data_IF_759579995783
#
_entry.id   IF_759579995783
#
_cell.length_a   1.000
_cell.length_b   1.000
_cell.length_c   1.000
_cell.angle_alpha   90.00
_cell.angle_beta   90.00
_cell.angle_gamma   90.00
#
_symmetry.space_group_name_H-M   'P 1'
#
loop_
_entity.id
_entity.type
_entity.pdbx_description
1 polymer ?
#
# COMPACT_ATOMS: atom_id res chain seq x y z
N UNK A 1 16.60 48.19 -25.32
CA UNK A 1 15.81 47.18 -26.01
C UNK A 1 14.44 47.04 -25.53
N UNK A 2 13.44 46.81 -26.24
CA UNK A 2 12.13 47.21 -25.19
C UNK A 2 12.01 44.98 -25.52
N UNK A 3 11.10 45.46 -23.77
CA UNK A 3 10.38 44.26 -23.75
C UNK A 3 9.96 42.77 -24.61
N UNK A 4 9.97 42.02 -24.19
CA UNK A 4 9.19 40.92 -25.72
C UNK A 4 7.77 41.49 -25.34
N UNK A 5 7.17 41.48 -24.36
CA UNK A 5 5.80 41.63 -24.52
C UNK A 5 5.73 42.73 -24.92
N UNK A 6 6.47 44.21 -25.07
CA UNK A 6 6.55 45.06 -25.88
C UNK A 6 6.31 44.58 -27.54
N UNK A 7 7.62 43.55 -28.02
CA UNK A 7 7.68 43.80 -29.25
C UNK A 7 6.45 42.99 -29.80
N UNK A 8 5.83 42.12 -29.20
CA UNK A 8 4.50 41.19 -29.21
C UNK A 8 3.66 41.80 -29.30
N UNK A 9 3.09 43.03 -29.09
CA UNK A 9 2.59 44.49 -29.25
C UNK A 9 2.54 45.04 -30.38
N UNK A 10 3.78 45.05 -30.93
CA UNK A 10 3.74 45.72 -32.09
C UNK A 10 2.40 46.17 -33.42
N UNK A 11 2.25 46.66 -34.08
CA UNK A 11 1.18 46.48 -35.28
C UNK A 11 1.72 45.37 -36.11
N UNK A 12 2.80 45.39 -36.55
CA UNK A 12 3.06 44.07 -37.40
C UNK A 12 3.15 43.12 -36.89
N UNK A 13 3.78 42.56 -35.70
CA UNK A 13 3.27 41.75 -35.26
C UNK A 13 1.80 41.34 -35.13
N UNK A 14 0.98 41.90 -34.65
CA UNK A 14 -0.46 41.95 -34.50
C UNK A 14 -0.99 41.69 -35.99
N UNK A 15 -0.26 42.38 -36.84
CA UNK A 15 -0.99 41.92 -38.38
C UNK A 15 -0.85 40.09 -38.43
N UNK A 16 0.68 40.00 -38.06
CA UNK A 16 1.38 39.04 -38.83
C UNK A 16 0.72 37.85 -38.11
N UNK A 17 0.24 37.72 -36.95
CA UNK A 17 -0.65 36.92 -35.82
C UNK A 17 -2.05 37.15 -36.72
N UNK A 18 -3.18 38.26 -37.20
CA UNK A 18 -4.14 37.99 -37.61
C UNK A 18 -4.12 37.63 -39.30
N UNK A 19 -2.98 37.30 -39.84
CA UNK A 19 -2.80 36.88 -40.83
C UNK A 19 -2.56 35.31 -40.73
N UNK A 20 -1.52 34.75 -39.91
CA UNK A 20 -1.59 33.51 -39.66
C UNK A 20 -2.82 33.05 -38.93
N UNK A 21 -4.01 34.03 -38.47
CA UNK A 21 -5.12 32.98 -38.07
C UNK A 21 -6.51 33.24 -39.13
N UNK A 22 -6.00 33.60 -39.95
CA UNK A 22 -6.89 33.69 -41.04
C UNK A 22 -6.50 32.28 -41.96
N UNK A 23 -5.17 32.22 -42.01
CA UNK A 23 -4.55 30.91 -42.62
C UNK A 23 -4.88 29.69 -41.71
N UNK A 24 -5.41 29.82 -40.92
CA UNK A 24 -5.88 28.28 -40.01
C UNK A 24 -4.48 28.09 -38.79
N UNK A 25 -3.40 28.67 -39.16
CA UNK A 25 -1.95 28.51 -38.46
C UNK A 25 -2.32 28.94 -36.78
N UNK A 26 -2.01 28.76 -35.71
CA UNK A 26 -1.72 29.62 -34.35
C UNK A 26 -3.24 29.70 -34.25
N UNK A 27 -4.58 29.76 -34.59
CA UNK A 27 -5.45 29.76 -33.50
C UNK A 27 -5.24 28.24 -32.67
N UNK A 28 -4.75 28.93 -31.36
CA UNK A 28 -5.46 27.90 -30.20
C UNK A 28 -6.58 26.89 -30.40
N UNK A 29 -6.59 26.27 -31.26
CA UNK A 29 -8.09 25.48 -30.54
C UNK A 29 -8.12 24.96 -29.19
N UNK A 30 -9.20 25.58 -28.65
CA UNK A 30 -9.41 24.89 -27.39
C UNK A 30 -10.56 23.94 -27.02
N UNK A 31 -9.52 23.19 -26.44
CA UNK A 31 -10.61 21.89 -26.28
C UNK A 31 -12.08 21.67 -25.77
N UNK A 32 -12.77 21.02 -26.16
CA UNK A 32 -14.11 20.72 -25.84
C UNK A 32 -14.47 20.47 -24.76
N UNK A 33 -15.83 21.08 -23.88
CA UNK A 33 -15.48 20.27 -22.89
C UNK A 33 -16.43 19.04 -22.51
N UNK A 34 -16.76 18.58 -23.79
CA UNK A 34 -17.55 17.04 -23.89
C UNK A 34 -16.50 16.30 -24.52
N UNK A 35 -15.92 15.40 -24.03
CA UNK A 35 -15.45 14.55 -24.96
C UNK A 35 -16.45 13.35 -25.84
N UNK A 36 -17.53 13.51 -25.88
CA UNK A 36 -18.66 13.08 -26.73
C UNK A 36 -18.85 13.51 -28.14
N UNK A 37 -18.76 14.89 -27.91
CA UNK A 37 -19.00 15.77 -29.00
C UNK A 37 -18.04 15.66 -30.06
N UNK A 38 -16.95 15.30 -29.72
CA UNK A 38 -15.97 15.00 -30.79
C UNK A 38 -15.94 13.46 -31.50
N UNK A 39 -16.01 13.27 -32.62
CA UNK A 39 -16.05 12.25 -33.45
C UNK A 39 -15.36 11.92 -34.41
N UNK A 40 -13.47 12.95 -34.56
CA UNK A 40 -12.52 12.78 -35.22
C UNK A 40 -11.82 11.95 -34.56
N UNK A 41 -11.14 10.39 -34.62
CA UNK A 41 -10.21 10.09 -33.79
C UNK A 41 -8.58 10.49 -33.43
N UNK A 42 -8.81 11.28 -34.71
CA UNK A 42 -6.85 12.18 -34.31
C UNK A 42 -7.73 13.34 -33.80
N UNK A 43 -8.30 13.77 -33.70
CA UNK A 43 -8.77 15.42 -32.72
C UNK A 43 -8.59 14.65 -31.12
N UNK A 44 -9.17 13.44 -31.07
CA UNK A 44 -9.10 12.85 -29.75
C UNK A 44 -8.15 12.79 -29.06
N UNK A 45 -6.61 12.25 -29.90
CA UNK A 45 -5.56 11.83 -29.47
C UNK A 45 -4.75 13.35 -29.62
N UNK A 46 -4.99 14.18 -29.90
CA UNK A 46 -4.79 15.52 -29.91
C UNK A 46 -5.01 16.10 -28.71
N UNK A 47 -6.35 16.03 -28.16
CA UNK A 47 -6.49 16.76 -26.53
C UNK A 47 -6.21 15.66 -25.67
N UNK A 48 -6.28 14.37 -26.00
CA UNK A 48 -5.88 13.89 -24.75
C UNK A 48 -3.93 13.96 -24.62
N UNK A 49 -3.30 14.21 -25.24
CA UNK A 49 -1.97 14.33 -25.55
C UNK A 49 -1.73 15.75 -24.83
N UNK A 50 -3.02 16.79 -25.24
CA UNK A 50 -3.07 18.32 -24.50
C UNK A 50 -3.03 17.76 -22.72
N UNK A 51 -3.60 16.86 -22.53
CA UNK A 51 -4.60 16.62 -21.14
C UNK A 51 -3.46 16.04 -20.24
N UNK A 52 -2.50 15.03 -20.99
CA UNK A 52 -1.43 14.89 -20.24
C UNK A 52 0.07 16.05 -20.10
N UNK A 53 -0.14 16.29 -21.01
CA UNK A 53 0.87 17.80 -21.07
C UNK A 53 0.65 19.02 -19.53
N UNK A 54 -0.95 18.90 -19.53
CA UNK A 54 -1.14 19.89 -18.66
C UNK A 54 -1.09 19.06 -16.95
N UNK A 55 -1.32 18.18 -17.41
CA UNK A 55 -0.63 17.16 -15.81
C UNK A 55 0.47 17.17 -15.20
N UNK A 56 1.47 17.04 -16.56
CA UNK A 56 2.94 16.88 -15.78
C UNK A 56 3.02 18.28 -15.45
N UNK A 57 2.93 19.19 -16.14
CA UNK A 57 3.28 20.40 -15.35
C UNK A 57 2.23 21.05 -14.16
N UNK A 58 1.28 20.43 -13.82
CA UNK A 58 0.90 20.47 -12.27
C UNK A 58 1.66 19.77 -11.33
N UNK A 59 1.55 18.55 -11.93
CA UNK A 59 2.62 17.58 -11.13
C UNK A 59 4.23 17.99 -10.71
N UNK A 60 4.98 18.56 -12.05
CA UNK A 60 6.15 19.15 -11.61
C UNK A 60 6.07 20.31 -10.71
N UNK A 61 4.79 21.35 -10.72
CA UNK A 61 4.40 22.16 -9.90
C UNK A 61 4.40 21.75 -8.45
N UNK A 62 3.20 20.40 -7.98
CA UNK A 62 3.06 19.69 -6.75
C UNK A 62 4.59 19.36 -6.10
N UNK A 63 5.38 19.24 -7.05
CA UNK A 63 6.79 18.15 -6.34
C UNK A 63 7.69 19.52 -5.46
N UNK A 64 7.49 20.67 -5.71
CA UNK A 64 7.46 21.73 -4.73
C UNK A 64 7.24 22.04 -3.47
N UNK A 65 7.70 21.69 -2.58
CA UNK A 65 6.85 21.52 -1.43
C UNK A 65 6.80 23.09 -0.24
N UNK A 66 7.12 24.14 -1.08
CA UNK A 66 7.20 25.26 -0.77
C UNK A 66 6.01 26.22 -1.29
N UNK A 67 5.24 25.68 -1.61
CA UNK A 67 3.77 26.04 -1.97
C UNK A 67 2.67 26.91 -1.77
N UNK A 68 2.79 26.24 -0.28
CA UNK A 68 2.09 26.46 0.33
C UNK A 68 0.89 25.62 0.65
N UNK A 69 0.36 24.86 1.47
CA UNK A 69 -0.61 23.85 1.88
C UNK A 69 -1.84 23.99 0.94
N UNK A 70 -2.42 24.80 1.63
CA UNK A 70 -3.92 24.94 0.39
C UNK A 70 -3.45 25.09 -1.38
N UNK A 71 -2.77 25.81 -1.12
CA UNK A 71 -1.99 25.30 -3.25
C UNK A 71 -2.01 24.25 -3.35
N UNK A 72 -1.15 23.30 -2.50
CA UNK A 72 -0.37 22.01 -2.95
C UNK A 72 -2.35 21.32 -3.46
N UNK A 73 -2.75 21.36 -2.32
CA UNK A 73 -4.70 20.64 -2.35
C UNK A 73 -5.20 21.29 -3.60
N UNK A 74 -5.12 22.35 -4.00
CA UNK A 74 -5.89 22.79 -5.28
C UNK A 74 -5.22 22.61 -6.34
N UNK A 75 -3.86 22.44 -6.34
CA UNK A 75 -3.17 21.60 -7.44
C UNK A 75 -3.52 20.29 -7.89
N UNK A 76 -3.40 19.60 -6.07
CA UNK A 76 -3.66 18.00 -6.54
C UNK A 76 -5.27 17.40 -6.66
N UNK A 77 -6.24 18.22 -6.53
CA UNK A 77 -8.06 18.27 -7.07
C UNK A 77 -7.86 18.84 -8.41
N UNK A 78 -7.07 19.98 -8.95
CA UNK A 78 -6.95 20.13 -10.69
C UNK A 78 -6.14 18.64 -11.20
N UNK A 79 -5.28 18.52 -10.79
CA UNK A 79 -4.99 17.49 -11.34
C UNK A 79 -5.58 15.86 -11.51
N UNK A 80 -6.58 15.34 -10.43
CA UNK A 80 -7.59 14.56 -10.20
C UNK A 80 -8.61 15.08 -11.46
N UNK A 81 -8.69 16.31 -11.61
CA UNK A 81 -10.11 16.44 -12.53
C UNK A 81 -9.71 16.31 -13.90
N UNK A 82 -8.00 16.46 -14.09
CA UNK A 82 -7.36 16.15 -15.68
C UNK A 82 -7.32 14.75 -15.75
N UNK A 83 -7.09 13.94 -14.83
CA UNK A 83 -7.27 12.56 -14.44
C UNK A 83 -8.51 12.24 -15.45
N UNK A 84 -9.43 12.26 -15.01
CA UNK A 84 -11.07 11.78 -15.20
C UNK A 84 -10.79 12.10 -16.64
N UNK A 85 -10.86 13.94 -16.95
CA UNK A 85 -11.10 14.10 -18.02
C UNK A 85 -10.08 13.32 -18.75
N UNK A 86 -8.78 13.39 -18.69
CA UNK A 86 -8.24 12.04 -19.46
C UNK A 86 -8.55 10.49 -20.19
N UNK A 87 -9.37 10.28 -19.05
CA UNK A 87 -10.08 8.71 -18.92
C UNK A 87 -11.25 9.14 -19.98
N UNK A 88 -12.16 10.31 -19.84
CA UNK A 88 -12.93 10.42 -20.75
C UNK A 88 -12.86 10.46 -22.43
N UNK A 89 -11.50 11.04 -22.62
CA UNK A 89 -10.74 10.69 -23.73
C UNK A 89 -10.57 9.65 -24.00
N UNK A 90 -10.26 8.79 -23.43
CA UNK A 90 -9.71 7.14 -23.89
C UNK A 90 -10.69 6.48 -24.12
N UNK A 91 -11.68 6.65 -22.67
CA UNK A 91 -13.00 5.73 -23.80
C UNK A 91 -13.74 5.92 -24.97
N UNK A 92 -13.56 7.56 -25.36
CA UNK A 92 -13.72 8.08 -26.41
C UNK A 92 -12.71 7.36 -27.68
N UNK A 93 -11.55 7.76 -27.45
CA UNK A 93 -11.04 7.27 -28.42
C UNK A 93 -11.56 5.77 -28.69
N UNK A 94 -11.61 4.91 -27.64
CA UNK A 94 -11.30 3.57 -28.23
C UNK A 94 -13.38 3.16 -28.26
N UNK A 95 -14.44 4.02 -27.91
CA UNK A 95 -15.83 4.02 -29.04
C UNK A 95 -15.71 4.07 -30.43
N UNK A 96 -14.86 5.47 -30.53
CA UNK A 96 -14.13 5.66 -32.10
C UNK A 96 -13.55 4.62 -32.91
N UNK A 97 -13.19 3.17 -32.31
CA UNK A 97 -12.35 2.48 -33.00
C UNK A 97 -10.62 2.36 -32.74
N UNK A 98 -10.22 3.13 -31.69
CA UNK A 98 -8.76 3.42 -31.53
C UNK A 98 -8.50 2.41 -30.61
N UNK A 99 -7.30 2.59 -30.18
CA UNK A 99 -6.43 1.92 -29.67
C UNK A 99 -6.78 2.07 -28.03
N UNK A 100 -7.19 1.14 -26.96
CA UNK A 100 -7.23 1.19 -26.11
C UNK A 100 -5.98 1.65 -24.80
N UNK A 101 -6.33 3.06 -24.80
CA UNK A 101 -4.88 3.04 -23.77
C UNK A 101 -5.04 2.78 -22.59
N UNK A 102 -6.07 2.36 -21.30
CA UNK A 102 -6.16 2.04 -20.72
C UNK A 102 -5.52 1.11 -20.30
N UNK A 103 -5.28 0.02 -21.02
CA UNK A 103 -4.19 -1.17 -21.12
C UNK A 103 -3.19 -1.23 -22.04
N UNK A 104 -2.89 -0.55 -22.55
CA UNK A 104 -1.92 -0.30 -23.33
C UNK A 104 0.01 0.92 -23.06
N UNK A 105 -1.90 2.04 -22.55
CA UNK A 105 -0.77 3.61 -22.26
C UNK A 105 0.42 3.29 -21.11
N UNK A 106 1.56 3.65 -21.28
CA UNK A 106 1.97 4.03 -20.15
C UNK A 106 1.67 4.71 -18.82
N UNK A 107 1.71 3.81 -17.81
CA UNK A 107 1.25 3.91 -16.23
C UNK A 107 2.39 4.84 -15.93
N UNK A 108 2.81 5.87 -16.58
CA UNK A 108 4.05 6.74 -16.21
C UNK A 108 3.73 7.63 -14.92
N UNK A 109 2.72 8.09 -15.18
CA UNK A 109 1.17 8.69 -14.68
C UNK A 109 0.74 8.35 -13.23
N UNK A 110 0.44 7.04 -12.97
CA UNK A 110 0.27 6.52 -11.94
C UNK A 110 0.88 5.93 -11.03
N UNK A 111 2.14 6.17 -11.62
CA UNK A 111 3.56 5.87 -10.52
C UNK A 111 3.74 6.77 -9.44
N UNK A 112 3.24 8.06 -9.75
CA UNK A 112 3.65 9.04 -8.76
C UNK A 112 2.95 9.23 -8.13
N UNK A 113 1.35 9.19 -8.72
CA UNK A 113 0.19 8.98 -7.74
C UNK A 113 0.03 8.00 -6.44
N UNK A 114 0.41 8.22 -5.41
CA UNK A 114 -0.33 7.15 -4.64
C UNK A 114 -2.31 6.69 -4.38
N UNK A 115 -2.63 5.97 -4.00
CA UNK A 115 -4.42 5.89 -4.18
C UNK A 115 -4.45 5.69 -2.07
N UNK A 116 -5.47 5.86 -1.32
CA UNK A 116 -5.74 5.47 -0.12
C UNK A 116 -6.06 4.57 -0.56
N UNK A 117 -5.85 3.42 0.63
CA UNK A 117 -6.56 2.02 0.47
C UNK A 117 -8.15 2.52 0.84
N UNK A 118 -9.16 1.58 0.13
CA UNK A 118 -10.56 1.78 0.14
C UNK A 118 -11.33 3.36 -0.24
N UNK A 119 -10.52 4.50 -0.99
CA UNK A 119 -10.98 5.62 -1.63
C UNK A 119 -10.97 5.13 -3.12
N UNK A 120 -11.90 5.46 -3.95
CA UNK A 120 -12.20 5.22 -5.27
C UNK A 120 -11.84 6.03 -5.66
N UNK A 121 -10.91 6.00 -6.46
CA UNK A 121 -9.92 6.86 -7.62
C UNK A 121 -9.21 8.18 -7.37
N UNK A 122 -9.52 8.40 -6.00
CA UNK A 122 -8.73 10.27 -5.90
C UNK A 122 -7.14 9.96 -5.39
N UNK A 123 -5.94 10.17 -6.24
CA UNK A 123 -5.02 9.99 -6.03
C UNK A 123 -3.85 11.46 -5.59
N UNK A 124 -2.91 11.27 -4.80
CA UNK A 124 -2.24 12.26 -3.72
C UNK A 124 -0.53 12.11 -4.94
N UNK A 125 -0.31 13.27 -5.67
CA UNK A 125 0.68 13.27 -6.15
C UNK A 125 1.74 14.03 -5.20
N UNK A 126 3.02 14.23 -5.77
CA UNK A 126 4.49 14.89 -4.76
C UNK A 126 3.74 15.04 -3.41
N UNK A 127 4.51 16.37 -2.69
CA UNK A 127 4.32 16.70 -1.45
C UNK A 127 2.74 17.56 -1.48
N UNK A 128 1.70 16.75 -2.01
CA UNK A 128 -0.06 16.53 -1.65
C UNK A 128 0.36 15.31 -0.42
N UNK A 129 1.30 14.38 -1.00
CA UNK A 129 1.24 13.43 -0.03
C UNK A 129 1.62 13.38 1.76
N UNK A 130 2.26 14.38 1.65
CA UNK A 130 3.18 14.52 3.08
C UNK A 130 2.33 15.62 3.46
N UNK A 131 0.96 15.87 3.96
CA UNK A 131 -0.33 16.90 3.99
C UNK A 131 -0.22 16.34 4.93
N UNK A 132 -0.72 17.22 6.10
CA UNK A 132 -1.52 17.02 7.39
C UNK A 132 -2.72 16.23 7.27
N UNK A 133 -2.72 14.94 7.45
CA UNK A 133 -4.12 14.39 7.59
C UNK A 133 -4.05 13.06 6.25
N UNK A 134 -2.86 13.66 5.31
CA UNK A 134 -2.85 12.46 3.96
C UNK A 134 -2.07 11.45 4.61
N UNK A 135 -1.17 12.59 5.09
CA UNK A 135 0.18 11.78 5.38
C UNK A 135 -0.24 9.99 6.40
N UNK A 136 -0.75 10.43 7.57
CA UNK A 136 -1.40 9.47 8.77
C UNK A 136 -2.31 8.53 7.66
N UNK A 137 -2.94 8.77 6.57
CA UNK A 137 -3.75 7.71 5.58
C UNK A 137 -2.81 6.93 5.13
N UNK A 138 -1.53 7.39 4.92
CA UNK A 138 -0.89 6.34 3.75
C UNK A 138 0.41 5.83 5.11
N UNK A 139 0.78 6.32 5.58
CA UNK A 139 1.44 5.03 7.33
C UNK A 139 0.69 4.22 7.48
N UNK A 140 0.91 3.52 6.74
CA UNK A 140 0.43 1.82 7.04
C UNK A 140 1.18 1.61 8.41
N UNK A 141 -0.11 1.20 9.18
CA UNK A 141 0.83 0.39 10.32
C UNK A 141 2.23 -0.51 10.39
N UNK A 142 2.75 -0.36 11.32
CA UNK A 142 3.91 -1.57 10.97
C UNK A 142 3.53 -2.54 10.44
N UNK A 143 4.06 -3.49 9.59
CA UNK A 143 3.64 -4.74 9.42
C UNK A 143 3.59 -5.50 10.36
N UNK A 144 2.54 -6.23 10.91
CA UNK A 144 2.88 -6.51 12.43
C UNK A 144 4.02 -7.76 12.31
N UNK A 145 5.13 -7.73 13.03
CA UNK A 145 6.04 -8.81 13.56
C UNK A 145 5.60 -9.60 13.35
N UNK A 146 6.06 -10.12 11.99
CA UNK A 146 6.27 -11.41 12.05
C UNK A 146 6.23 -12.59 13.07
N UNK A 147 4.93 -13.51 12.46
CA UNK A 147 4.91 -14.53 13.53
C UNK A 147 6.18 -15.47 13.48
N UNK A 148 6.37 -16.06 14.67
CA UNK A 148 7.70 -17.10 15.16
C UNK A 148 7.50 -18.23 14.06
N UNK A 149 8.04 -18.13 13.12
CA UNK A 149 8.06 -19.61 12.33
C UNK A 149 8.38 -20.78 13.08
N UNK A 150 8.00 -21.85 12.21
CA UNK A 150 7.86 -23.36 12.90
C UNK A 150 9.28 -23.89 13.20
N UNK A 151 10.22 -23.70 12.91
CA UNK A 151 11.67 -23.67 13.03
C UNK A 151 12.12 -22.83 13.99
N UNK A 152 11.85 -21.71 14.21
CA UNK A 152 12.03 -21.29 15.62
C UNK A 152 11.22 -21.72 17.13
N UNK A 153 9.88 -22.08 16.84
CA UNK A 153 9.09 -22.87 17.96
C UNK A 153 10.22 -24.07 17.80
N UNK A 154 10.52 -24.83 17.16
CA UNK A 154 11.05 -26.25 17.14
C UNK A 154 12.61 -26.05 17.60
N UNK A 155 12.83 -25.17 17.80
CA UNK A 155 14.49 -24.68 18.45
C UNK A 155 14.54 -24.97 19.59
N UNK A 156 13.19 -24.36 20.04
CA UNK A 156 13.43 -24.47 21.57
C UNK A 156 12.19 -25.36 22.26
N UNK A 157 12.13 -26.56 21.32
CA UNK A 157 11.34 -28.11 21.91
C UNK A 157 12.33 -28.98 21.46
N UNK A 158 13.22 -28.88 22.59
CA UNK A 158 14.34 -29.85 23.15
C UNK A 158 14.33 -31.71 23.59
N UNK A 159 15.14 -32.24 24.28
CA UNK A 159 14.66 -33.10 24.67
C UNK A 159 13.91 -33.15 26.29
N UNK A 160 14.28 -31.88 26.74
CA UNK A 160 14.28 -31.44 27.74
C UNK A 160 12.12 -31.62 28.04
N UNK A 161 11.86 -30.77 26.80
CA UNK A 161 10.42 -30.42 26.65
C UNK A 161 9.58 -32.02 27.07
N UNK A 162 10.26 -33.17 26.12
CA UNK A 162 9.87 -34.29 26.64
C UNK A 162 9.80 -34.92 27.38
N UNK A 163 10.54 -34.64 28.08
CA UNK A 163 11.18 -35.21 29.66
C UNK A 163 11.79 -36.39 29.58
N UNK A 164 12.73 -36.25 28.55
CA UNK A 164 13.57 -37.35 28.44
C UNK A 164 14.75 -37.55 29.60
N UNK A 165 15.39 -36.50 30.40
CA UNK A 165 16.44 -36.01 31.41
C UNK A 165 15.21 -36.02 32.27
N UNK A 166 13.98 -35.96 32.80
CA UNK A 166 13.08 -35.73 34.39
C UNK A 166 13.68 -37.18 35.12
N UNK A 167 14.25 -38.15 34.52
CA UNK A 167 14.49 -39.60 35.63
C UNK A 167 16.20 -39.26 36.02
N UNK A 168 16.91 -38.06 35.32
CA UNK A 168 18.11 -38.17 35.17
C UNK A 168 18.67 -37.25 36.38
N UNK A 169 17.49 -36.25 36.54
CA UNK A 169 18.18 -35.15 37.12
C UNK A 169 18.08 -35.84 39.02
N UNK A 170 18.40 -37.13 39.67
CA UNK A 170 18.65 -37.93 40.57
C UNK A 170 17.75 -37.62 41.64
N UNK A 171 16.51 -37.23 41.79
CA UNK A 171 14.98 -36.74 42.92
C UNK A 171 14.48 -38.17 42.48
N UNK A 172 14.25 -39.22 41.79
CA UNK A 172 13.57 -40.13 41.72
C UNK A 172 14.23 -41.28 42.53
N UNK A 173 15.24 -41.38 42.92
CA UNK A 173 15.97 -42.42 43.68
C UNK A 173 15.66 -42.13 45.19
N UNK A 174 15.71 -41.14 45.62
CA UNK A 174 15.66 -40.82 47.15
C UNK A 174 14.01 -41.09 47.38
N UNK A 175 13.15 -40.59 46.66
CA UNK A 175 11.68 -40.88 46.52
C UNK A 175 11.31 -42.27 46.79
N UNK A 176 12.01 -43.22 45.95
CA UNK A 176 11.76 -44.13 45.63
C UNK A 176 12.28 -45.04 46.96
N UNK A 177 13.52 -44.75 47.64
CA UNK A 177 13.72 -45.96 48.73
C UNK A 177 13.01 -44.88 49.97
N UNK A 178 12.17 -43.90 49.59
CA UNK A 178 11.64 -43.88 51.45
C UNK A 178 10.16 -44.65 51.42
N UNK A 179 9.34 -44.56 49.75
CA UNK A 179 8.57 -45.30 49.70
C UNK A 179 8.62 -46.78 49.78
N UNK A 180 9.47 -47.15 49.15
CA UNK A 180 10.25 -48.84 49.28
C UNK A 180 9.97 -49.19 50.94
N UNK A 181 10.84 -48.54 51.94
CA UNK A 181 10.67 -48.39 52.92
C UNK A 181 9.36 -48.18 54.13
N UNK A 182 8.85 -47.50 53.58
CA UNK A 182 7.39 -47.53 54.16
C UNK A 182 6.55 -49.10 53.51
N UNK A 183 6.73 -48.91 52.58
CA UNK A 183 5.55 -50.56 52.06
C UNK A 183 6.70 -51.71 52.80
N UNK A 184 8.01 -51.88 52.58
CA UNK A 184 8.77 -52.66 53.77
C UNK A 184 7.74 -53.07 54.68
N UNK A 185 7.90 -51.36 55.95
CA UNK A 185 7.31 -51.79 57.29
C UNK A 185 5.83 -52.06 56.85
N UNK A 186 5.13 -51.44 55.80
CA UNK A 186 3.66 -51.87 56.42
C UNK A 186 3.41 -53.23 55.75
N UNK A 187 3.98 -54.20 55.03
CA UNK A 187 4.08 -55.94 54.76
C UNK A 187 4.52 -56.35 55.92
N UNK A 188 5.37 -55.94 56.54
CA UNK A 188 5.56 -56.49 58.34
C UNK A 188 4.81 -56.49 58.58
N UNK A 189 4.46 -55.26 59.05
CA UNK A 189 3.22 -55.20 60.15
C UNK A 189 1.64 -55.70 59.66
N UNK A 190 1.79 -56.13 58.35
CA UNK A 190 0.74 -56.97 57.99
C UNK A 190 0.87 -58.33 58.27
N UNK A 191 1.39 -59.02 58.17
CA UNK A 191 2.90 -60.14 57.87
C UNK A 191 2.39 -60.67 59.26
N UNK A 192 3.11 -60.00 60.54
CA UNK A 192 3.45 -59.75 62.04
C UNK A 192 1.77 -60.12 62.48
N UNK A 193 0.61 -58.87 61.90
CA UNK A 193 -0.89 -58.85 62.21
C UNK A 193 -1.43 -60.52 61.77
N UNK A 194 -1.17 -60.62 60.60
CA UNK A 194 -1.75 -62.33 60.47
C UNK A 194 -1.00 -63.56 60.91
N UNK A 195 0.22 -63.07 60.98
CA UNK A 195 0.97 -64.38 61.84
C UNK A 195 0.03 -64.71 63.78
N UNK A 196 0.07 -63.12 63.90
CA UNK A 196 -0.34 -63.36 65.16
C UNK A 196 -1.67 -63.68 65.28
N UNK A 197 -2.60 -63.65 64.32
CA UNK A 197 -4.11 -64.07 64.28
C UNK A 197 -4.18 -65.85 63.99
N UNK A 198 -3.16 -65.94 62.98
CA UNK A 198 -2.95 -67.83 63.14
C UNK A 198 -2.38 -68.16 64.14
N UNK A 199 -1.62 -67.39 65.21
CA UNK A 199 -1.17 -68.01 66.48
C UNK A 199 -2.16 -68.52 67.33
N UNK A 200 -3.13 -67.30 67.66
CA UNK A 200 -4.74 -66.75 68.22
C UNK A 200 -5.73 -67.92 67.95
N UNK A 201 -5.61 -68.53 66.64
CA UNK A 201 -6.41 -69.35 66.27
C UNK A 201 -6.34 -70.66 66.16
N UNK A 202 -4.76 -71.34 66.46
CA UNK A 202 -4.33 -72.26 66.86
C UNK A 202 -4.18 -72.52 68.60
N UNK A 203 -4.56 -72.15 69.55
CA UNK A 203 -4.73 -72.22 70.94
C UNK A 203 -6.36 -72.38 71.16
#
# INVERSE_FOLDING_TARGET
MARNAEKAMTTLARWRAAQLAEQGKGIQERRPYLASNCHDLRRCEKWRMQVIREIAKKVAQIQNAGLGEFRIRDLNDEINKLLREKGHWEDRIKELGGPDYSRVGPKMLDHEGKEVPGNRGYKYFGAAKDLPGVRELFEQEPPAPPRRTRAEIMKDIDADYYGYRDDDDGILLPLERKEEEAAIACAVQKWNETRNQHNVSCA
#
